data_IF_971868377261
#
_entry.id   IF_971868377261
#
_cell.length_a   1.000
_cell.length_b   1.000
_cell.length_c   1.000
_cell.angle_alpha   90.00
_cell.angle_beta   90.00
_cell.angle_gamma   90.00
#
_symmetry.space_group_name_H-M   'P 1'
#
loop_
_entity.id
_entity.type
_entity.pdbx_description
1 polymer ?
#
# COMPACT_ATOMS: atom_id res chain seq x y z
N UNK A 1 -2.30 19.68 18.89
CA UNK A 1 -1.90 18.60 18.71
C UNK A 1 -2.05 17.45 18.41
N UNK A 2 -2.32 17.52 17.13
CA UNK A 2 -2.33 17.33 15.67
C UNK A 2 -2.22 15.67 14.98
N UNK A 3 -3.22 15.61 14.51
CA UNK A 3 -3.29 13.65 14.35
C UNK A 3 -2.57 13.35 12.82
N UNK A 4 -1.97 14.11 12.15
CA UNK A 4 -0.57 14.33 11.20
C UNK A 4 0.20 13.51 11.38
N UNK A 5 1.10 13.15 12.33
CA UNK A 5 2.10 12.05 12.72
C UNK A 5 2.04 10.61 12.72
N UNK A 6 0.69 10.18 11.86
CA UNK A 6 -0.10 8.81 12.43
C UNK A 6 -0.14 7.97 10.93
N UNK A 7 0.34 8.41 9.65
CA UNK A 7 1.05 7.91 8.59
C UNK A 7 1.55 6.97 8.44
N UNK A 8 2.48 6.77 9.02
CA UNK A 8 3.81 5.67 8.90
C UNK A 8 3.99 4.56 9.27
N UNK A 9 3.29 3.79 10.39
CA UNK A 9 3.49 2.71 10.61
C UNK A 9 3.01 1.59 10.35
N UNK A 10 1.70 1.34 9.41
CA UNK A 10 1.27 0.49 8.63
C UNK A 10 1.59 -0.15 7.65
N UNK A 11 2.72 0.24 6.91
CA UNK A 11 3.62 0.33 5.29
C UNK A 11 3.86 -1.09 5.30
N UNK A 12 3.65 -1.87 5.92
CA UNK A 12 4.40 -3.14 5.25
C UNK A 12 3.16 -4.54 4.77
N UNK A 13 2.78 -4.20 4.02
CA UNK A 13 1.62 -4.73 2.87
C UNK A 13 1.12 -4.53 2.42
N UNK A 14 1.38 -3.52 0.87
CA UNK A 14 0.62 -3.47 0.23
C UNK A 14 0.69 -4.44 -0.93
N UNK A 15 0.02 -5.63 -1.20
CA UNK A 15 0.22 -6.03 -2.26
C UNK A 15 -0.33 -4.57 -3.48
N UNK A 16 -0.13 -4.64 -4.79
CA UNK A 16 -0.29 -3.73 -5.53
C UNK A 16 -1.61 -3.18 -5.41
N UNK A 17 -2.10 -2.66 -4.36
CA UNK A 17 -3.22 -1.41 -4.45
C UNK A 17 -1.97 -0.75 -4.38
N UNK A 18 -1.68 0.03 -5.16
CA UNK A 18 -1.46 1.62 -5.07
C UNK A 18 -1.90 2.05 -4.17
N UNK A 19 -1.20 2.37 -2.95
CA UNK A 19 -1.50 2.94 -1.82
C UNK A 19 -2.96 3.89 -2.72
N UNK A 20 -4.21 2.76 -1.99
CA UNK A 20 -5.44 3.95 -2.30
C UNK A 20 -4.97 5.83 -1.84
N UNK A 21 -4.54 6.42 -2.63
CA UNK A 21 -3.91 8.00 -2.27
C UNK A 21 -5.27 7.79 -1.48
N UNK A 22 -5.30 7.80 -0.04
CA UNK A 22 -7.24 8.22 0.70
C UNK A 22 -7.79 8.97 0.30
N UNK A 23 -7.92 9.01 -1.09
CA UNK A 23 -8.58 10.15 -2.03
C UNK A 23 -9.62 10.66 -1.45
N UNK A 24 -9.99 11.69 -1.13
CA UNK A 24 -10.94 12.23 -0.45
C UNK A 24 -11.08 13.31 0.45
N UNK A 25 -10.17 13.92 0.44
CA UNK A 25 -10.53 15.14 0.76
C UNK A 25 -10.12 16.09 -0.04
N UNK A 26 -11.13 16.93 -0.76
CA UNK A 26 -10.85 18.17 -1.64
C UNK A 26 -10.06 18.66 -0.44
N UNK A 27 -8.87 19.67 -0.53
CA UNK A 27 -8.23 20.36 0.27
C UNK A 27 -8.73 21.78 0.56
N UNK A 28 -9.24 22.30 1.08
CA UNK A 28 -9.85 23.54 1.29
C UNK A 28 -8.45 24.52 1.51
N UNK A 29 -8.23 26.15 0.86
CA UNK A 29 -7.18 26.59 1.26
C UNK A 29 -7.02 26.87 3.25
N UNK A 30 -7.68 26.38 3.91
CA UNK A 30 -7.43 26.05 5.28
C UNK A 30 -6.12 25.06 5.28
N UNK A 31 -5.96 24.27 4.86
CA UNK A 31 -4.65 23.05 4.89
C UNK A 31 -3.58 23.95 4.54
N UNK A 32 -3.48 24.96 3.47
CA UNK A 32 -2.40 25.64 3.09
C UNK A 32 -2.16 26.79 4.49
N UNK A 33 -3.02 27.15 5.05
CA UNK A 33 -2.76 28.14 6.56
C UNK A 33 -2.03 26.65 8.10
N UNK A 34 -2.77 25.79 7.38
CA UNK A 34 -2.59 24.68 8.50
C UNK A 34 -0.89 24.05 8.22
N UNK A 35 -0.32 24.04 7.20
CA UNK A 35 0.96 23.62 6.48
C UNK A 35 1.88 24.25 6.70
N UNK A 36 1.77 25.55 7.24
CA UNK A 36 1.96 26.86 7.70
C UNK A 36 2.50 27.06 9.05
N UNK A 37 1.45 26.38 9.75
CA UNK A 37 1.39 26.51 11.13
C UNK A 37 1.88 25.06 11.60
N UNK A 38 2.54 24.11 10.84
CA UNK A 38 2.94 23.04 11.20
C UNK A 38 4.30 22.52 10.91
N UNK A 39 4.73 22.95 9.83
CA UNK A 39 6.03 23.10 9.05
C UNK A 39 7.22 23.96 10.45
N UNK A 40 7.90 22.83 10.47
CA UNK A 40 9.26 23.13 11.74
C UNK A 40 10.33 24.14 10.65
N UNK A 41 10.53 24.62 9.80
CA UNK A 41 11.41 25.23 9.17
C UNK A 41 10.74 25.86 7.88
N UNK A 42 11.35 27.02 7.68
CA UNK A 42 10.81 27.45 6.04
C UNK A 42 11.96 28.35 5.72
N UNK A 43 12.18 28.33 4.34
CA UNK A 43 13.19 29.61 3.53
C UNK A 43 12.01 29.89 2.44
N UNK A 44 11.91 31.24 2.66
CA UNK A 44 11.00 31.74 1.30
C UNK A 44 9.53 30.73 1.42
N UNK A 45 9.15 30.48 0.09
CA UNK A 45 8.50 29.73 -0.14
C UNK A 45 8.15 28.35 0.54
N UNK A 46 9.33 27.88 0.82
CA UNK A 46 9.42 26.36 1.00
C UNK A 46 9.46 26.50 2.98
N UNK A 47 8.24 25.60 2.93
CA UNK A 47 8.08 24.76 4.31
C UNK A 47 8.41 23.61 4.18
N UNK A 48 8.81 22.92 5.19
CA UNK A 48 9.70 21.82 5.52
C UNK A 48 9.59 21.13 6.57
N UNK A 49 9.90 19.81 6.87
CA UNK A 49 9.93 18.72 8.36
C UNK A 49 10.74 17.59 7.90
N UNK A 50 12.22 18.35 7.86
CA UNK A 50 13.29 16.99 8.18
C UNK A 50 13.21 16.26 9.08
N UNK A 51 13.49 14.97 8.41
CA UNK A 51 12.90 13.42 9.72
C UNK A 51 14.26 12.67 9.55
N UNK A 52 15.09 11.89 11.19
CA UNK A 52 15.78 11.07 10.44
C UNK A 52 14.94 9.64 11.17
N UNK A 53 14.45 8.93 10.60
CA UNK A 53 14.10 7.33 11.52
C UNK A 53 14.94 6.23 11.17
N UNK A 54 15.56 5.58 12.26
CA UNK A 54 16.18 4.10 12.89
C UNK A 54 14.70 3.46 12.95
N UNK A 55 15.07 2.45 12.29
CA UNK A 55 13.81 1.49 12.06
C UNK A 55 14.62 -0.12 12.37
N UNK A 56 13.66 -0.88 12.76
CA UNK A 56 14.35 -2.33 12.79
C UNK A 56 15.45 -2.88 13.45
N UNK A 57 16.43 -1.84 14.14
CA UNK A 57 17.56 -1.76 14.83
C UNK A 57 17.30 -2.93 15.89
N UNK A 58 17.43 -4.10 15.42
CA UNK A 58 17.22 -5.36 16.34
C UNK A 58 17.53 -6.89 15.52
N UNK A 59 16.94 -7.91 15.83
CA UNK A 59 17.39 -9.09 14.96
C UNK A 59 15.47 -9.50 14.58
N UNK A 60 16.19 -10.15 13.29
CA UNK A 60 15.14 -10.81 12.41
C UNK A 60 15.19 -12.37 12.13
N UNK A 61 14.65 -13.07 13.22
CA UNK A 61 14.87 -14.67 13.10
C UNK A 61 14.97 -15.26 11.99
N UNK A 62 14.34 -14.97 10.76
CA UNK A 62 14.25 -15.25 9.59
C UNK A 62 14.28 -14.54 8.74
N UNK A 63 15.18 -14.55 8.28
CA UNK A 63 15.94 -13.17 7.32
C UNK A 63 15.18 -13.51 5.88
N UNK A 64 15.61 -14.83 5.52
CA UNK A 64 14.60 -15.30 4.67
C UNK A 64 13.38 -16.00 3.79
N UNK A 65 12.76 -15.37 5.08
CA UNK A 65 11.55 -16.69 5.76
C UNK A 65 11.44 -18.17 4.86
N UNK A 66 12.56 -18.47 5.57
CA UNK A 66 12.55 -19.88 5.34
C UNK A 66 12.29 -20.88 6.21
N UNK A 67 11.39 -22.01 5.68
CA UNK A 67 10.89 -22.93 6.25
C UNK A 67 11.48 -24.04 6.70
N UNK A 68 12.38 -24.53 6.81
CA UNK A 68 13.18 -25.48 6.91
C UNK A 68 14.58 -25.36 7.72
N UNK A 69 14.94 -24.22 7.35
CA UNK A 69 16.41 -23.33 8.09
C UNK A 69 16.50 -21.89 7.76
N UNK A 70 15.86 -21.45 9.38
CA UNK A 70 15.89 -20.20 9.47
C UNK A 70 17.15 -19.83 9.72
N UNK A 71 17.81 -18.70 9.10
CA UNK A 71 18.58 -17.79 9.06
C UNK A 71 18.08 -16.45 9.84
N UNK A 72 18.72 -16.43 11.20
CA UNK A 72 18.52 -14.84 12.04
C UNK A 72 19.81 -14.26 11.60
N UNK A 73 20.01 -12.70 11.57
CA UNK A 73 20.46 -11.77 11.33
C UNK A 73 20.43 -10.63 12.33
N UNK A 74 21.35 -9.71 12.53
CA UNK A 74 21.40 -8.36 13.38
C UNK A 74 21.19 -6.81 12.00
N UNK A 75 19.79 -6.57 12.44
CA UNK A 75 19.22 -5.65 11.18
C UNK A 75 19.18 -4.42 11.60
N UNK A 76 19.27 -2.97 10.60
CA UNK A 76 19.04 -1.79 11.21
C UNK A 76 18.55 -1.28 9.38
N UNK A 77 17.45 -0.26 9.94
CA UNK A 77 17.65 0.65 8.62
C UNK A 77 17.25 2.06 9.18
N UNK A 78 18.17 3.40 8.52
CA UNK A 78 18.50 4.50 8.90
C UNK A 78 17.44 4.89 7.88
N UNK A 79 16.39 5.92 7.61
CA UNK A 79 15.54 6.61 6.64
C UNK A 79 15.58 7.80 6.92
N UNK A 80 16.43 9.05 6.32
CA UNK A 80 16.26 10.26 6.28
C UNK A 80 15.57 10.62 5.51
N UNK A 81 14.05 11.60 5.71
CA UNK A 81 13.52 11.91 5.15
C UNK A 81 13.04 13.42 4.96
N UNK A 82 12.54 14.05 4.16
CA UNK A 82 11.93 15.37 4.43
C UNK A 82 10.29 15.49 3.70
N UNK A 83 9.40 15.80 4.47
CA UNK A 83 8.36 16.47 4.03
C UNK A 83 8.70 17.83 3.60
N UNK A 84 7.99 18.26 1.79
CA UNK A 84 8.52 19.47 1.91
C UNK A 84 7.31 20.27 1.25
N UNK A 85 6.65 21.28 1.75
CA UNK A 85 5.41 22.14 1.00
C UNK A 85 5.40 23.43 0.33
N UNK A 86 5.32 23.74 -0.29
CA UNK A 86 5.17 24.99 -1.20
C UNK A 86 3.80 25.82 -1.50
N UNK A 87 3.38 26.26 -0.66
CA UNK A 87 1.86 26.91 -0.73
C UNK A 87 1.99 28.70 -1.70
N UNK A 88 1.34 28.45 -2.61
CA UNK A 88 1.35 29.40 -3.78
C UNK A 88 -0.32 30.22 -3.60
N UNK A 89 -0.02 31.41 -3.00
CA UNK A 89 -1.10 32.58 -2.84
C UNK A 89 -2.49 32.05 -2.10
N UNK A 90 -2.56 31.21 -1.46
CA UNK A 90 -3.65 30.31 -0.83
C UNK A 90 -4.86 29.74 -2.28
N UNK A 91 -4.11 29.82 -3.58
CA UNK A 91 -4.77 29.10 -4.57
C UNK A 91 -3.64 27.77 -5.04
N UNK A 92 -2.51 27.43 -4.73
CA UNK A 92 -2.08 26.31 -4.62
C UNK A 92 -1.14 25.73 -3.71
N UNK A 93 -1.42 24.41 -3.85
CA UNK A 93 -0.66 23.74 -2.77
C UNK A 93 0.46 22.75 -3.50
N UNK A 94 1.46 22.90 -3.38
CA UNK A 94 2.94 21.43 -3.83
C UNK A 94 3.55 20.53 -2.37
N UNK A 95 2.66 19.47 -2.13
CA UNK A 95 3.25 18.81 -1.41
C UNK A 95 4.19 17.49 -1.64
N UNK A 96 5.70 17.79 -1.44
CA UNK A 96 6.37 16.26 -1.45
C UNK A 96 6.93 15.80 -0.34
N UNK A 97 7.12 14.34 -0.39
CA UNK A 97 8.20 13.80 0.62
C UNK A 97 8.88 12.84 -0.13
N UNK A 98 10.28 13.11 0.41
CA UNK A 98 11.32 12.52 -0.50
C UNK A 98 12.49 12.01 0.85
N UNK A 99 12.74 10.49 0.66
CA UNK A 99 13.71 10.06 1.01
C UNK A 99 14.07 8.79 0.80
N UNK A 100 14.89 8.22 1.64
CA UNK A 100 15.61 7.06 1.43
C UNK A 100 15.90 6.21 2.27
N UNK A 101 15.93 4.68 2.28
CA UNK A 101 16.14 3.66 3.08
C UNK A 101 17.52 2.78 3.13
N UNK A 102 18.10 3.67 3.96
CA UNK A 102 19.56 2.98 4.14
C UNK A 102 19.37 1.19 5.03
N UNK A 103 19.29 0.54 4.25
CA UNK A 103 19.04 -1.22 4.60
C UNK A 103 20.57 -1.87 5.07
N UNK A 104 20.72 -2.32 6.42
CA UNK A 104 21.60 -2.94 6.68
C UNK A 104 21.47 -4.11 7.35
N UNK A 105 22.23 -5.00 7.05
CA UNK A 105 22.10 -6.62 7.89
C UNK A 105 23.78 -6.44 7.80
N UNK A 106 24.16 -7.30 9.28
CA UNK A 106 25.21 -7.73 9.96
C UNK A 106 25.69 -8.78 8.93
N UNK A 107 25.08 -10.28 8.80
CA UNK A 107 25.72 -10.91 7.87
C UNK A 107 25.82 -11.23 6.52
N UNK A 108 24.34 -10.86 6.02
CA UNK A 108 23.78 -10.77 4.77
C UNK A 108 24.00 -9.48 4.16
N UNK A 109 25.35 -9.47 4.03
CA UNK A 109 25.49 -8.10 3.12
C UNK A 109 25.03 -7.81 1.60
N UNK A 110 24.54 -8.77 1.21
CA UNK A 110 23.98 -8.88 -0.03
C UNK A 110 22.25 -8.74 -0.23
N UNK A 111 22.02 -8.94 1.33
CA UNK A 111 20.47 -7.98 1.40
C UNK A 111 20.66 -6.57 1.62
N UNK A 112 21.87 -5.98 1.82
CA UNK A 112 22.33 -4.51 1.89
C UNK A 112 21.54 -3.71 0.90
N UNK A 113 20.62 -2.78 1.01
CA UNK A 113 20.49 -1.84 0.25
C UNK A 113 20.20 -0.13 0.31
N UNK A 114 19.98 0.60 -0.89
CA UNK A 114 19.79 1.78 -0.52
C UNK A 114 18.46 2.23 -1.33
N UNK A 115 17.28 2.37 -1.21
CA UNK A 115 16.12 2.65 -1.27
C UNK A 115 15.31 3.45 -1.11
N UNK A 116 15.78 4.50 -2.54
CA UNK A 116 15.13 5.78 -2.40
C UNK A 116 13.78 5.74 -2.94
N UNK A 117 12.55 6.79 -2.45
CA UNK A 117 11.50 7.08 -2.48
C UNK A 117 10.97 8.26 -2.58
N UNK A 118 10.21 8.87 -4.04
CA UNK A 118 9.62 9.94 -3.73
C UNK A 118 7.99 10.05 -3.89
N UNK A 119 7.10 10.83 -3.35
CA UNK A 119 5.80 11.10 -3.63
C UNK A 119 5.40 12.50 -3.76
N UNK A 120 4.63 12.89 -4.57
CA UNK A 120 4.49 14.70 -4.84
C UNK A 120 2.68 14.21 -5.27
N UNK A 121 2.44 15.77 -4.64
CA UNK A 121 1.06 15.93 -4.77
C UNK A 121 0.80 17.20 -5.26
N UNK A 122 0.30 17.68 -6.21
CA UNK A 122 0.24 19.29 -6.29
C UNK A 122 -1.41 19.74 -6.45
N UNK A 123 -1.74 20.60 -6.43
CA UNK A 123 -3.28 20.96 -6.15
C UNK A 123 -3.45 22.68 -6.50
N UNK A 124 -4.56 22.52 -7.75
CA UNK A 124 -5.08 24.30 -7.99
C UNK A 124 -6.20 24.19 -7.32
N UNK A 125 -6.25 25.34 -6.48
CA UNK A 125 -8.01 25.61 -6.14
C UNK A 125 -8.84 26.57 -6.66
N UNK A 126 -9.67 26.58 -7.74
CA UNK A 126 -10.22 27.63 -8.28
C UNK A 126 -12.01 27.45 -7.44
N UNK A 127 -12.42 28.39 -7.13
CA UNK A 127 -13.69 28.63 -6.62
C UNK A 127 -14.35 27.46 -6.19
N UNK A 128 -15.11 26.40 -7.50
CA UNK A 128 -15.37 25.25 -7.62
C UNK A 128 -15.18 24.12 -8.31
N UNK A 129 -13.67 24.24 -8.76
CA UNK A 129 -12.79 23.44 -9.55
C UNK A 129 -11.42 23.31 -8.64
N UNK A 130 -11.17 21.92 -8.48
CA UNK A 130 -9.78 21.75 -8.03
C UNK A 130 -9.67 20.48 -8.78
N UNK A 131 -8.03 21.20 -9.29
CA UNK A 131 -7.37 20.41 -10.45
C UNK A 131 -5.94 19.54 -9.57
N UNK A 132 -6.17 18.70 -9.30
CA UNK A 132 -4.74 17.52 -8.84
C UNK A 132 -4.34 16.66 -9.74
N UNK A 133 -2.61 16.94 -8.92
CA UNK A 133 -1.88 15.87 -9.77
C UNK A 133 -0.93 15.00 -8.61
N UNK A 134 -1.39 13.97 -8.53
CA UNK A 134 0.17 13.42 -7.57
C UNK A 134 0.61 12.42 -7.89
N UNK A 135 1.98 11.67 -7.38
CA UNK A 135 3.13 10.76 -8.19
C UNK A 135 3.43 10.21 -7.14
N UNK A 136 4.45 9.00 -7.60
CA UNK A 136 5.11 8.44 -6.79
C UNK A 136 6.25 7.49 -7.40
N UNK A 137 7.75 7.57 -7.18
CA UNK A 137 8.52 6.45 -7.35
C UNK A 137 9.10 5.94 -6.40
N UNK A 138 9.11 4.72 -6.43
CA UNK A 138 9.91 3.66 -5.65
C UNK A 138 10.93 3.22 -6.04
N UNK A 139 12.54 2.76 -5.48
CA UNK A 139 13.48 1.55 -6.33
C UNK A 139 13.82 1.12 -5.27
N UNK A 140 12.85 -0.14 -4.45
CA UNK A 140 13.25 -0.42 -3.62
C UNK A 140 13.72 -2.54 -3.39
N UNK A 141 13.97 -2.79 -2.62
CA UNK A 141 14.62 -4.16 -2.36
C UNK A 141 13.59 -4.71 -1.57
N UNK A 142 12.53 -4.66 -0.85
CA UNK A 142 12.02 -4.92 0.04
C UNK A 142 10.87 -5.82 -0.99
N UNK A 143 10.73 -6.75 0.14
CA UNK A 143 8.96 -7.85 -0.47
C UNK A 143 8.20 -7.01 -0.74
N UNK A 144 7.59 -7.57 -2.34
CA UNK A 144 6.16 -6.53 -2.63
C UNK A 144 5.36 -6.55 -2.02
N UNK A 145 5.29 -8.47 -1.72
CA UNK A 145 3.76 -8.63 -0.98
C UNK A 145 4.23 -10.17 0.27
N UNK A 146 3.56 -10.81 0.62
CA UNK A 146 3.32 -12.11 0.96
C UNK A 146 3.44 -13.25 0.09
N UNK A 147 3.13 -13.11 -0.61
CA UNK A 147 3.42 -14.02 -1.99
C UNK A 147 4.70 -13.90 -2.23
N UNK A 148 5.12 -13.15 -2.91
CA UNK A 148 6.43 -12.70 -3.17
C UNK A 148 6.75 -12.12 -2.09
N UNK A 149 7.44 -13.08 -1.09
CA UNK A 149 8.31 -12.77 -0.22
C UNK A 149 9.91 -12.66 0.48
N UNK A 150 10.45 -12.62 -1.28
CA UNK A 150 11.68 -12.48 -1.50
C UNK A 150 12.29 -10.90 -1.56
N UNK A 151 13.47 -10.88 -0.93
CA UNK A 151 13.88 -9.35 -0.59
C UNK A 151 14.08 -9.14 -2.89
N UNK A 152 13.46 -8.64 -3.50
CA UNK A 152 13.91 -8.50 -4.98
C UNK A 152 13.69 -7.46 -5.77
N UNK A 153 14.99 -6.68 -5.97
CA UNK A 153 15.21 -5.31 -6.65
C UNK A 153 13.77 -4.76 -7.58
N UNK A 154 12.84 -3.96 -7.13
CA UNK A 154 12.45 -3.59 -8.29
C UNK A 154 12.18 -1.76 -8.11
N UNK A 155 11.00 -1.70 -8.77
CA UNK A 155 11.21 0.24 -9.38
C UNK A 155 9.09 0.30 -9.45
N UNK A 156 8.39 0.81 -8.52
CA UNK A 156 7.13 1.05 -8.60
C UNK A 156 7.30 2.66 -9.11
N UNK A 157 6.50 3.05 -10.31
CA UNK A 157 6.14 4.25 -10.25
C UNK A 157 4.49 4.12 -10.08
N UNK A 158 3.96 5.30 -9.98
CA UNK A 158 2.22 5.35 -10.09
C UNK A 158 2.37 7.02 -10.15
N UNK A 159 1.22 7.65 -10.99
CA UNK A 159 0.77 8.81 -11.46
C UNK A 159 -0.97 8.73 -11.39
N UNK A 160 -1.17 9.60 -10.83
CA UNK A 160 -2.78 10.04 -10.91
C UNK A 160 -3.07 11.89 -10.99
N UNK A 161 -3.51 11.84 -12.28
CA UNK A 161 -4.75 12.88 -12.34
C UNK A 161 -5.82 13.93 -12.73
N UNK A 162 -5.81 14.59 -11.71
CA UNK A 162 -7.31 14.68 -12.35
C UNK A 162 -8.17 16.33 -11.47
N UNK A 163 -9.58 16.16 -11.96
CA UNK A 163 -10.30 17.12 -11.76
C UNK A 163 -11.29 17.22 -11.04
N UNK A 164 -11.61 18.00 -9.41
CA UNK A 164 -13.23 17.72 -8.85
C UNK A 164 -13.82 18.99 -9.11
N UNK A 165 -15.10 18.65 -9.30
CA UNK A 165 -16.23 19.88 -9.39
C UNK A 165 -17.10 20.10 -8.88
N UNK A 166 -17.02 20.90 -7.81
CA UNK A 166 -18.38 21.16 -6.65
C UNK A 166 -19.62 21.52 -7.68
N UNK A 167 -20.52 21.29 -7.56
CA UNK A 167 -21.59 21.33 -8.34
C UNK A 167 -22.97 22.21 -7.51
N UNK A 168 -22.65 21.54 -6.13
CA UNK A 168 -23.38 22.36 -5.36
C UNK A 168 -22.50 22.45 -3.81
N UNK A 169 -23.34 22.67 -2.91
CA UNK A 169 -22.44 22.68 -1.73
C UNK A 169 -21.93 21.34 -0.93
N UNK A 170 -23.22 20.42 -1.58
CA UNK A 170 -23.09 18.98 -1.17
C UNK A 170 -23.07 18.14 -1.78
N UNK A 171 -22.85 18.21 -2.76
CA UNK A 171 -22.50 17.14 -4.22
C UNK A 171 -21.42 18.22 -4.55
N UNK A 172 -20.43 17.08 -5.32
CA UNK A 172 -19.44 16.52 -6.10
C UNK A 172 -18.94 15.56 -6.79
N UNK A 173 -18.34 15.51 -8.11
CA UNK A 173 -17.78 15.02 -9.19
C UNK A 173 -16.26 14.91 -9.19
N UNK A 174 -15.89 13.79 -9.31
CA UNK A 174 -14.19 13.75 -9.00
C UNK A 174 -14.10 13.33 -10.93
N UNK A 175 -13.07 13.12 -11.28
CA UNK A 175 -12.93 12.72 -12.28
C UNK A 175 -11.26 12.56 -12.39
N UNK A 176 -10.62 11.02 -12.47
CA UNK A 176 -8.99 11.11 -12.89
C UNK A 176 -8.60 10.21 -13.49
N UNK A 177 -7.44 10.23 -13.98
CA UNK A 177 -6.74 8.98 -15.28
C UNK A 177 -5.38 9.09 -14.10
N UNK A 178 -5.38 6.95 -14.63
CA UNK A 178 -4.42 6.62 -13.75
C UNK A 178 -3.23 5.86 -14.22
N UNK A 179 -2.43 5.62 -13.89
CA UNK A 179 -0.78 5.45 -14.56
C UNK A 179 -0.68 4.61 -13.56
N UNK A 180 -0.15 3.41 -13.05
CA UNK A 180 0.96 2.21 -12.77
C UNK A 180 2.20 1.47 -13.48
N UNK A 181 3.57 1.13 -12.97
CA UNK A 181 4.06 0.31 -13.61
C UNK A 181 4.64 0.20 -12.23
N UNK A 182 5.37 -1.16 -12.52
CA UNK A 182 6.06 -2.03 -11.86
C UNK A 182 7.30 -3.21 -12.43
N UNK A 183 8.42 -2.68 -12.47
CA UNK A 183 9.59 -3.50 -13.11
C UNK A 183 10.51 -4.00 -11.86
N UNK A 184 10.59 -4.81 -12.24
CA UNK A 184 11.98 -6.39 -11.30
C UNK A 184 12.73 -6.39 -12.19
N UNK A 185 13.82 -6.47 -11.49
CA UNK A 185 15.69 -7.04 -12.26
C UNK A 185 15.18 -7.61 -12.74
N UNK A 186 16.19 -7.54 -13.76
CA UNK A 186 16.46 -8.94 -14.69
C UNK A 186 16.59 -10.64 -14.42
N UNK A 187 17.21 -10.79 -12.81
CA UNK A 187 17.97 -11.58 -12.70
C UNK A 187 17.34 -12.38 -11.50
N UNK A 188 16.40 -11.22 -10.91
CA UNK A 188 15.20 -12.06 -9.93
C UNK A 188 14.69 -13.51 -10.13
N UNK A 189 15.23 -14.22 -9.24
CA UNK A 189 14.01 -15.35 -9.56
C UNK A 189 13.31 -15.63 -8.10
N UNK A 190 12.01 -16.63 -8.10
CA UNK A 190 11.72 -17.29 -7.04
C UNK A 190 10.59 -18.41 -7.73
N UNK A 191 11.53 -19.41 -6.94
CA UNK A 191 10.94 -20.93 -7.08
C UNK A 191 11.32 -21.15 -8.56
N UNK A 192 12.06 -20.77 -9.09
CA UNK A 192 12.97 -20.73 -10.80
C UNK A 192 11.97 -20.23 -12.00
N UNK A 193 11.02 -19.16 -11.70
CA UNK A 193 10.58 -18.43 -12.31
C UNK A 193 11.14 -16.76 -12.07
N UNK A 194 11.57 -16.30 -13.43
CA UNK A 194 11.89 -14.85 -13.49
C UNK A 194 10.89 -13.55 -13.41
N UNK A 195 10.79 -13.06 -11.81
CA UNK A 195 9.58 -11.86 -11.64
C UNK A 195 9.51 -11.19 -12.51
N UNK A 196 10.69 -10.45 -13.31
CA UNK A 196 10.30 -9.97 -14.38
C UNK A 196 9.64 -9.96 -15.50
N UNK A 197 9.27 -11.62 -16.11
CA UNK A 197 8.67 -12.33 -16.80
C UNK A 197 7.18 -12.01 -16.59
N UNK A 198 6.90 -12.48 -15.44
CA UNK A 198 5.51 -12.43 -14.86
C UNK A 198 4.72 -11.38 -14.25
N UNK A 199 5.35 -10.65 -13.67
CA UNK A 199 5.17 -9.52 -12.69
C UNK A 199 5.31 -7.96 -13.27
N UNK A 200 6.13 -7.61 -14.36
CA UNK A 200 6.57 -6.43 -14.79
C UNK A 200 5.37 -6.22 -15.50
N UNK A 201 4.38 -4.72 -15.11
CA UNK A 201 3.44 -4.80 -16.04
C UNK A 201 3.04 -2.88 -15.66
N UNK A 202 2.00 -2.93 -16.84
CA UNK A 202 2.00 -1.68 -16.63
C UNK A 202 0.26 -1.57 -16.85
N UNK A 203 -0.25 -0.48 -15.38
CA UNK A 203 -1.82 -0.40 -15.53
C UNK A 203 -2.30 0.90 -16.01
N UNK A 204 -3.13 1.08 -16.66
CA UNK A 204 -3.78 2.37 -17.09
C UNK A 204 -5.09 2.51 -17.21
N UNK A 205 -5.90 3.43 -16.64
CA UNK A 205 -6.75 3.45 -16.21
C UNK A 205 -7.85 4.58 -15.85
N UNK A 206 -8.86 5.16 -15.36
CA UNK A 206 -9.51 6.24 -15.21
C UNK A 206 -10.74 5.79 -14.47
N UNK A 207 -11.30 6.89 -13.34
CA UNK A 207 -12.11 6.52 -12.61
C UNK A 207 -12.80 8.00 -12.56
N UNK A 208 -14.51 8.07 -12.29
CA UNK A 208 -15.44 8.69 -11.50
C UNK A 208 -15.87 8.69 -10.25
N UNK A 209 -15.88 9.89 -9.25
CA UNK A 209 -16.37 9.46 -7.78
C UNK A 209 -17.64 10.67 -7.58
N UNK A 210 -19.01 9.79 -7.86
CA UNK A 210 -19.55 11.42 -7.11
C UNK A 210 -19.44 11.32 -5.49
N UNK A 211 -19.97 12.28 -5.13
CA UNK A 211 -19.98 12.14 -3.79
C UNK A 211 -20.84 13.06 -3.23
N UNK A 212 -21.72 12.97 -2.12
CA UNK A 212 -22.57 13.44 -1.75
C UNK A 212 -22.36 13.59 -0.19
N UNK A 213 -22.37 14.96 0.53
CA UNK A 213 -22.22 15.32 2.04
C UNK A 213 -23.46 15.35 2.54
N UNK A 214 -23.51 14.04 3.62
CA UNK A 214 -24.77 13.78 4.56
C UNK A 214 -24.98 14.94 5.64
N UNK A 215 -23.30 15.03 6.25
CA UNK A 215 -23.04 15.74 7.54
C UNK A 215 -21.82 16.65 7.26
N UNK A 216 -21.54 17.43 7.73
CA UNK A 216 -19.87 18.04 7.47
C UNK A 216 -18.76 17.28 7.80
N UNK A 217 -19.08 15.97 8.20
CA UNK A 217 -18.55 14.94 8.70
C UNK A 217 -17.74 13.91 7.76
N UNK A 218 -19.45 13.50 7.64
CA UNK A 218 -19.97 12.12 6.66
C UNK A 218 -20.24 12.62 5.25
N UNK A 219 -19.74 11.99 4.11
CA UNK A 219 -20.07 11.92 2.64
C UNK A 219 -20.51 10.40 2.12
N UNK A 220 -21.25 10.02 1.68
CA UNK A 220 -21.52 9.55 0.89
C UNK A 220 -20.80 9.03 -0.74
N UNK A 221 -20.61 8.25 -1.00
CA UNK A 221 -19.52 8.49 -2.56
C UNK A 221 -19.44 7.04 -3.07
N UNK A 222 -19.60 6.66 -4.36
CA UNK A 222 -19.70 6.08 -5.77
C UNK A 222 -19.22 6.39 -6.36
N UNK A 223 -18.15 5.22 -6.34
CA UNK A 223 -16.46 5.28 -7.17
C UNK A 223 -16.97 4.17 -8.55
N UNK A 224 -16.79 4.46 -9.65
CA UNK A 224 -16.78 4.08 -11.02
C UNK A 224 -15.02 3.91 -11.50
N UNK A 225 -14.76 2.76 -11.86
CA UNK A 225 -13.18 2.92 -12.11
C UNK A 225 -12.90 1.07 -12.97
N UNK A 226 -12.08 2.21 -14.06
CA UNK A 226 -11.51 1.12 -15.12
C UNK A 226 -10.02 1.08 -15.65
N UNK A 227 -9.74 0.05 -15.31
CA UNK A 227 -7.99 -0.52 -15.77
C UNK A 227 -7.82 -0.95 -16.57
N UNK A 228 -6.70 -1.12 -17.13
CA UNK A 228 -6.24 -2.28 -18.10
C UNK A 228 -5.15 -2.19 -17.56
N UNK A 229 -3.77 -3.33 -17.25
CA UNK A 229 -3.06 -4.26 -17.01
C UNK A 229 -2.29 -4.38 -18.28
N UNK A 230 -1.10 -4.02 -18.68
CA UNK A 230 -0.44 -4.77 -19.73
C UNK A 230 0.88 -5.32 -19.29
N UNK A 231 1.47 -6.64 -19.70
CA UNK A 231 2.68 -7.09 -18.93
C UNK A 231 3.05 -7.35 -20.34
N UNK A 232 4.43 -6.78 -19.79
CA UNK A 232 5.71 -6.24 -20.71
C UNK A 232 6.41 -7.52 -21.39
N UNK A 233 6.22 -8.65 -20.86
CA UNK A 233 6.93 -10.21 -21.14
C UNK A 233 6.37 -11.10 -21.26
N UNK A 234 4.84 -11.06 -21.10
CA UNK A 234 3.73 -11.44 -21.00
C UNK A 234 2.39 -11.23 -21.65
N UNK A 235 2.60 -10.88 -22.61
CA UNK A 235 0.85 -10.16 -23.11
C UNK A 235 -0.08 -11.05 -23.02
N UNK A 236 -0.33 -12.26 -22.83
CA UNK A 236 -1.12 -13.55 -22.46
C UNK A 236 -2.06 -13.24 -21.08
N UNK A 237 -1.46 -12.38 -20.26
CA UNK A 237 -1.98 -12.14 -19.01
C UNK A 237 -2.25 -10.54 -19.01
N UNK A 238 -2.57 -10.29 -20.33
CA UNK A 238 -3.21 -8.94 -20.61
C UNK A 238 -5.05 -8.75 -20.29
N UNK A 239 -4.98 -7.46 -19.69
CA UNK A 239 -6.33 -8.07 -18.75
C UNK A 239 -7.69 -6.64 -18.46
N UNK A 240 -8.38 -6.42 -19.34
CA UNK A 240 -9.45 -5.23 -18.76
C UNK A 240 -10.28 -5.11 -17.27
N UNK A 241 -10.34 -4.52 -16.57
CA UNK A 241 -11.08 -4.67 -15.17
C UNK A 241 -11.74 -3.08 -15.09
N UNK A 242 -13.46 -3.88 -14.79
CA UNK A 242 -13.61 -2.05 -13.86
C UNK A 242 -14.61 -2.43 -12.52
N UNK A 243 -15.07 -1.63 -11.63
CA UNK A 243 -15.53 -2.19 -10.67
C UNK A 243 -15.95 -0.69 -10.36
N UNK A 244 -17.62 -1.30 -9.43
CA UNK A 244 -17.99 0.66 -9.15
C UNK A 244 -18.58 -0.19 -7.76
N UNK A 245 -17.95 1.15 -6.80
CA UNK A 245 -17.72 0.58 -5.59
C UNK A 245 -18.39 1.94 -4.26
N UNK A 246 -19.83 1.41 -4.48
CA UNK A 246 -20.44 2.50 -3.17
C UNK A 246 -20.08 2.54 -1.96
N UNK A 247 -19.88 3.13 -1.10
CA UNK A 247 -19.42 4.03 -0.08
C UNK A 247 -19.57 5.06 0.92
N UNK A 248 -18.97 4.97 1.97
CA UNK A 248 -18.58 6.64 2.75
C UNK A 248 -17.81 6.88 3.62
N UNK A 249 -17.45 8.01 3.64
CA UNK A 249 -16.58 8.78 4.06
C UNK A 249 -16.65 9.28 5.04
N UNK A 250 -15.57 9.56 6.16
CA UNK A 250 -15.51 10.02 7.45
C UNK A 250 -14.19 11.11 7.43
N UNK A 251 -14.53 12.24 7.64
CA UNK A 251 -13.21 12.98 8.20
C UNK A 251 -12.68 12.70 9.35
N UNK A 252 -11.14 13.24 9.17
CA UNK A 252 -10.61 13.29 9.86
C UNK A 252 -10.59 13.61 12.03
N UNK A 253 -11.14 14.74 11.29
CA UNK A 253 -11.84 15.36 13.05
C UNK A 253 -13.02 14.58 13.09
N UNK A 254 -13.90 13.25 12.86
CA UNK A 254 -14.54 13.09 12.91
C UNK A 254 -14.59 11.96 14.10
N UNK A 255 -15.53 11.96 15.30
CA UNK A 255 -15.17 10.33 16.24
C UNK A 255 -14.63 9.04 15.71
N UNK A 256 -15.15 8.64 14.39
CA UNK A 256 -15.03 7.69 13.57
C UNK A 256 -14.26 8.36 12.27
N UNK A 257 -13.08 8.06 11.76
CA UNK A 257 -12.50 8.16 10.61
C UNK A 257 -12.52 7.54 9.90
N UNK A 258 -11.66 7.72 8.22
CA UNK A 258 -11.54 6.69 7.22
C UNK A 258 -12.72 7.34 6.11
N UNK A 259 -12.62 5.39 5.36
CA UNK A 259 -13.40 5.10 4.47
C UNK A 259 -13.86 3.63 4.86
N UNK A 260 -15.05 3.40 3.75
CA UNK A 260 -15.51 2.24 3.69
C UNK A 260 -16.47 1.77 2.46
N UNK A 261 -15.63 1.11 1.19
CA UNK A 261 -15.95 0.74 0.35
C UNK A 261 -16.50 -0.68 0.26
N UNK A 262 -17.71 -0.88 -0.97
CA UNK A 262 -18.17 -2.61 -1.12
C UNK A 262 -18.28 -1.92 -2.17
N UNK A 263 -18.18 -2.76 -3.24
CA UNK A 263 -18.50 -2.97 -4.62
C UNK A 263 -18.18 -4.39 -5.58
N UNK A 264 -18.38 -4.51 -6.54
CA UNK A 264 -18.89 -5.68 -7.46
C UNK A 264 -17.06 -4.92 -8.42
N UNK A 265 -16.44 -5.86 -9.33
CA UNK A 265 -15.32 -5.59 -10.02
C UNK A 265 -15.57 -7.21 -10.98
N UNK A 266 -15.53 -6.75 -12.29
CA UNK A 266 -15.39 -7.56 -13.25
C UNK A 266 -13.90 -7.59 -14.15
N UNK A 267 -13.17 -8.74 -14.18
CA UNK A 267 -11.91 -8.56 -14.45
C UNK A 267 -12.25 -9.37 -15.98
N UNK A 268 -11.95 -8.87 -17.14
CA UNK A 268 -11.76 -9.81 -18.53
C UNK A 268 -10.08 -9.90 -19.19
N UNK A 269 -10.13 -10.92 -19.25
CA UNK A 269 -8.35 -11.05 -20.03
C UNK A 269 -8.73 -10.56 -21.61
N UNK A 270 -7.68 -9.77 -21.89
CA UNK A 270 -7.53 -9.31 -23.72
C UNK A 270 -7.64 -10.22 -24.13
N UNK A 271 -6.68 -11.64 -24.51
CA UNK A 271 -6.59 -12.67 -25.04
C UNK A 271 -7.45 -13.81 -24.54
N UNK A 272 -8.16 -14.26 -25.28
CA UNK A 272 -9.20 -15.44 -25.45
C UNK A 272 -8.38 -16.84 -24.69
N UNK A 273 -8.96 -17.72 -23.30
CA UNK A 273 -8.44 -18.61 -22.75
C UNK A 273 -6.39 -18.55 -22.27
N UNK A 274 -6.37 -17.17 -21.69
CA UNK A 274 -5.48 -17.30 -21.28
C UNK A 274 -5.06 -17.11 -19.69
N UNK A 275 -6.42 -16.35 -19.48
CA UNK A 275 -6.82 -16.37 -18.04
C UNK A 275 -7.94 -16.80 -17.62
N UNK A 276 -8.18 -16.79 -16.07
CA UNK A 276 -9.81 -17.10 -15.65
C UNK A 276 -10.23 -15.36 -15.43
N UNK A 277 -11.68 -15.80 -16.09
CA UNK A 277 -12.39 -14.19 -15.59
C UNK A 277 -12.51 -14.26 -14.71
N UNK A 278 -12.68 -13.20 -13.72
CA UNK A 278 -13.07 -13.21 -12.22
C UNK A 278 -14.39 -11.78 -12.46
N UNK A 279 -15.85 -12.29 -11.63
CA UNK A 279 -16.47 -11.63 -11.49
C UNK A 279 -17.24 -11.60 -9.98
N UNK A 280 -17.24 -10.50 -9.59
CA UNK A 280 -17.20 -10.89 -7.77
C UNK A 280 -17.28 -9.47 -6.84
N UNK A 281 -17.90 -9.45 -5.69
CA UNK A 281 -17.35 -8.74 -4.57
C UNK A 281 -16.01 -8.22 -4.09
N UNK A 282 -16.33 -6.76 -4.38
CA UNK A 282 -14.45 -6.61 -3.85
C UNK A 282 -14.96 -5.47 -2.86
N UNK A 283 -13.88 -5.11 -2.03
CA UNK A 283 -14.40 -4.59 -0.65
C UNK A 283 -12.54 -3.76 -0.04
N UNK A 284 -13.05 -2.49 0.15
CA UNK A 284 -11.92 -1.86 1.22
C UNK A 284 -12.39 -1.04 2.12
N UNK A 285 -11.94 -1.16 3.10
CA UNK A 285 -12.28 -0.12 4.85
C UNK A 285 -11.27 -0.64 5.41
N UNK A 286 -10.70 1.08 5.63
CA UNK A 286 -10.33 1.42 6.92
C UNK A 286 -11.04 2.29 7.54
N UNK A 287 -11.13 2.13 8.61
CA UNK A 287 -11.79 3.08 9.73
C UNK A 287 -11.29 2.72 11.54
N UNK A 288 -10.85 3.96 11.64
CA UNK A 288 -10.50 4.40 12.98
C UNK A 288 -11.57 5.31 14.00
N UNK A 289 -11.36 4.86 15.12
CA UNK A 289 -12.36 5.32 16.19
C UNK A 289 -11.51 5.87 17.51
N UNK A 290 -11.31 6.76 17.97
CA UNK A 290 -10.63 7.62 18.99
C UNK A 290 -12.03 7.80 20.47
N UNK A 291 -11.31 6.40 21.19
CA UNK A 291 -12.12 6.95 22.72
C UNK A 291 -11.57 7.60 23.31
N UNK A 292 -12.00 8.68 24.32
CA UNK A 292 -11.22 9.73 24.74
C UNK A 292 -10.22 10.45 24.56
N UNK A 293 -9.73 10.64 23.03
CA UNK A 293 -8.91 11.40 22.32
C UNK A 293 -7.37 10.72 23.01
N UNK A 294 -7.24 9.46 23.97
CA UNK A 294 -6.23 9.04 23.70
C UNK A 294 -6.26 7.52 23.77
N UNK A 295 -7.40 6.46 23.21
CA UNK A 295 -6.86 5.31 22.85
C UNK A 295 -7.51 5.40 21.23
N UNK A 296 -6.93 5.15 20.31
CA UNK A 296 -7.46 4.60 19.05
C UNK A 296 -7.63 3.14 18.67
N UNK A 297 -8.76 3.18 18.45
CA UNK A 297 -8.93 1.50 17.54
C UNK A 297 -9.16 1.68 15.89
N UNK A 298 -8.21 0.71 15.27
CA UNK A 298 -8.29 0.49 14.08
C UNK A 298 -9.01 -1.00 13.57
N UNK A 299 -9.63 -0.55 12.55
CA UNK A 299 -10.02 -1.50 11.63
C UNK A 299 -9.56 -1.69 10.47
N UNK A 300 -9.32 -2.70 9.41
CA UNK A 300 -8.81 -3.07 8.34
C UNK A 300 -9.64 -3.87 7.83
N UNK A 301 -10.25 -3.90 6.07
CA UNK A 301 -10.59 -4.94 5.59
C UNK A 301 -10.15 -4.48 4.25
N UNK A 302 -9.90 -5.44 3.27
CA UNK A 302 -9.64 -5.72 1.83
C UNK A 302 -9.75 -6.83 1.25
N UNK A 303 -10.57 -7.02 0.07
CA UNK A 303 -11.05 -7.81 -0.98
C UNK A 303 -10.29 -7.57 -2.35
N UNK A 304 -9.71 -7.49 -2.60
CA UNK A 304 -9.97 -7.77 -4.49
C UNK A 304 -8.72 -8.98 -4.99
N UNK A 305 -8.74 -8.46 -6.14
CA UNK A 305 -7.81 -9.81 -7.18
C UNK A 305 -6.43 -8.87 -7.30
N UNK A 306 -4.81 -9.62 -6.76
CA UNK A 306 -4.33 -9.33 -7.21
C UNK A 306 -3.23 -10.50 -8.09
N UNK A 307 -2.70 -10.35 -8.81
CA UNK A 307 -1.75 -11.27 -10.38
C UNK A 307 -0.53 -11.46 -9.36
N UNK A 308 -0.45 -13.07 -9.59
CA UNK A 308 0.41 -13.87 -8.96
C UNK A 308 1.76 -14.06 -9.76
N UNK A 309 2.85 -14.67 -9.18
CA UNK A 309 4.38 -14.51 -9.90
C UNK A 309 3.98 -16.02 -10.63
N UNK A 310 2.87 -16.90 -10.08
CA UNK A 310 2.65 -18.51 -10.86
C UNK A 310 2.55 -18.03 -12.08
N UNK A 311 2.71 -19.10 -13.22
CA UNK A 311 2.21 -19.38 -14.46
C UNK A 311 0.86 -19.84 -14.17
N UNK A 312 0.67 -21.09 -13.76
CA UNK A 312 -0.50 -22.08 -13.33
C UNK A 312 -1.64 -21.29 -12.14
N UNK A 313 -1.23 -20.42 -11.83
CA UNK A 313 -1.85 -19.75 -10.79
C UNK A 313 -1.95 -18.06 -11.00
N UNK A 314 -2.35 -17.46 -12.19
CA UNK A 314 -1.92 -16.32 -12.23
C UNK A 314 -2.85 -14.94 -11.86
N UNK A 315 -3.05 -15.41 -10.65
CA UNK A 315 -4.13 -14.62 -9.89
C UNK A 315 -4.24 -14.76 -8.54
N UNK A 316 -4.74 -14.26 -7.35
CA UNK A 316 -5.64 -14.75 -6.44
C UNK A 316 -6.61 -13.63 -5.68
N UNK A 317 -7.48 -13.97 -5.32
CA UNK A 317 -8.60 -12.99 -4.53
C UNK A 317 -7.51 -12.74 -3.21
N UNK A 318 -7.38 -11.61 -2.91
CA UNK A 318 -6.75 -11.29 -1.70
C UNK A 318 -7.69 -10.63 -0.42
N UNK A 319 -7.84 -11.66 0.78
CA UNK A 319 -9.05 -11.48 1.54
C UNK A 319 -7.88 -10.86 3.21
N UNK A 320 -7.76 -9.32 3.17
CA UNK A 320 -7.09 -8.81 4.43
C UNK A 320 -7.79 -8.51 5.10
N UNK A 321 -7.97 -9.09 6.80
CA UNK A 321 -8.46 -7.90 7.71
C UNK A 321 -7.67 -7.69 8.59
N UNK A 322 -7.32 -6.58 9.54
CA UNK A 322 -6.80 -5.86 10.64
C UNK A 322 -7.51 -5.29 11.83
N UNK A 323 -6.95 -5.39 12.75
CA UNK A 323 -7.19 -4.66 14.05
C UNK A 323 -6.16 -4.16 14.90
N UNK A 324 -5.91 -2.80 15.25
CA UNK A 324 -5.11 -1.97 16.04
C UNK A 324 -5.28 -1.48 17.02
N UNK A 325 -4.56 -1.37 18.27
CA UNK A 325 -5.28 -0.48 19.26
C UNK A 325 -3.99 0.03 19.50
N UNK A 326 -4.12 1.50 19.70
CA UNK A 326 -3.12 2.86 20.07
C UNK A 326 -3.70 3.51 21.16
N UNK A 327 -2.76 3.31 22.04
CA UNK A 327 -2.83 3.81 23.48
C UNK A 327 -1.86 4.63 23.86
N UNK A 328 -2.45 6.02 24.26
CA UNK A 328 -1.68 7.41 24.95
C UNK A 328 -1.82 7.33 25.30
N UNK A 329 -0.61 6.84 27.10
CA UNK A 329 -0.41 6.52 28.37
C UNK A 329 0.44 8.02 28.93
N UNK A 330 -0.61 9.00 29.44
CA UNK A 330 0.02 10.41 29.79
C UNK A 330 0.85 10.61 28.34
N UNK A 331 1.45 11.86 28.82
CA UNK A 331 2.18 12.73 27.96
C UNK A 331 3.10 12.14 26.65
N UNK A 332 4.13 10.55 27.51
CA UNK A 332 5.05 10.84 27.37
C UNK A 332 5.17 9.07 26.20
N UNK A 333 4.50 8.26 27.05
CA UNK A 333 4.50 6.96 26.47
C UNK A 333 3.37 6.35 25.47
N UNK A 334 3.53 5.76 24.91
CA UNK A 334 2.14 5.28 23.61
C UNK A 334 2.60 3.18 23.61
N UNK A 335 1.51 3.29 23.57
CA UNK A 335 1.45 1.59 23.72
C UNK A 335 0.29 1.51 22.12
N UNK A 336 0.95 0.30 21.17
CA UNK A 336 0.63 -0.10 19.75
C UNK A 336 0.55 -1.28 19.96
N UNK A 337 -0.70 -2.10 19.20
CA UNK A 337 -0.66 -3.32 19.55
C UNK A 337 -2.03 -3.53 18.13
N UNK A 338 -1.35 -4.43 17.45
CA UNK A 338 -2.13 -4.93 16.09
C UNK A 338 -1.87 -6.49 15.44
N UNK A 339 -3.02 -7.27 14.89
CA UNK A 339 -3.30 -8.18 14.22
C UNK A 339 -3.81 -7.79 13.03
N UNK A 340 -3.20 -8.86 11.94
CA UNK A 340 -3.64 -8.63 10.45
C UNK A 340 -3.63 -10.20 10.26
N UNK A 341 -4.50 -10.27 9.28
CA UNK A 341 -4.78 -12.09 8.48
C UNK A 341 -4.85 -11.43 6.65
N UNK A 342 -4.82 -12.41 6.32
CA UNK A 342 -4.35 -12.46 4.69
C UNK A 342 -4.65 -13.63 4.47
N UNK A 343 -5.66 -13.74 3.68
CA UNK A 343 -5.96 -15.06 2.68
C UNK A 343 -5.87 -15.14 1.20
N UNK A 344 -5.21 -15.93 0.19
CA UNK A 344 -5.04 -15.73 -0.47
C UNK A 344 -5.68 -17.14 -1.70
N UNK A 345 -6.67 -16.75 -1.98
CA UNK A 345 -7.02 -17.80 -2.95
C UNK A 345 -7.08 -18.11 -4.15
N UNK A 346 -5.65 -18.54 -4.38
CA UNK A 346 -5.50 -18.84 -5.92
C UNK A 346 -6.23 -19.52 -6.99
N UNK A 347 -6.49 -18.60 -7.98
CA UNK A 347 -6.66 -19.04 -9.24
C UNK A 347 -6.10 -19.56 -10.36
N UNK A 348 -6.65 -21.04 -10.84
CA UNK A 348 -5.92 -21.82 -11.61
C UNK A 348 -6.54 -21.50 -13.25
N UNK A 349 -5.66 -21.96 -14.01
CA UNK A 349 -5.55 -21.87 -15.55
C UNK A 349 -6.51 -22.70 -15.77
N UNK A 350 -7.35 -22.08 -16.69
CA UNK A 350 -7.98 -23.13 -17.29
C UNK A 350 -7.72 -24.58 -17.93
N UNK A 351 -7.69 -25.95 -17.82
CA UNK A 351 -7.24 -27.32 -18.18
C UNK A 351 -6.94 -27.40 -19.74
N UNK A 352 -7.85 -26.24 -20.47
CA UNK A 352 -8.12 -26.28 -22.07
C UNK A 352 -7.53 -25.10 -22.56
N UNK A 353 -6.73 -24.24 -22.13
CA UNK A 353 -6.05 -23.17 -22.65
C UNK A 353 -5.48 -23.54 -23.86
N UNK A 354 -5.55 -23.03 -25.39
CA UNK A 354 -4.62 -23.39 -26.22
C UNK A 354 -3.30 -22.61 -25.81
N UNK A 355 -2.49 -23.59 -26.27
CA UNK A 355 -1.03 -23.27 -26.32
C UNK A 355 -0.64 -22.15 -27.38
N UNK A 356 -0.33 -21.13 -26.40
CA UNK A 356 -0.33 -19.45 -27.18
C UNK A 356 1.27 -19.57 -27.57
N UNK A 357 1.74 -19.44 -28.56
CA UNK A 357 3.20 -19.42 -28.93
C UNK A 357 4.34 -18.68 -27.87
N UNK A 358 3.78 -18.33 -26.88
CA UNK A 358 4.40 -17.57 -25.34
C UNK A 358 5.35 -18.84 -24.85
N UNK A 359 6.41 -18.51 -24.89
CA UNK A 359 7.27 -19.34 -23.86
C UNK A 359 7.18 -19.70 -22.55
N UNK A 360 5.95 -18.74 -21.74
CA UNK A 360 5.16 -18.54 -20.76
C UNK A 360 4.34 -20.32 -20.81
N UNK A 361 4.05 -20.39 -21.89
CA UNK A 361 2.73 -21.62 -21.93
C UNK A 361 2.88 -22.77 -21.46
N UNK A 362 2.83 -23.37 -20.52
CA UNK A 362 2.66 -24.76 -19.87
C UNK A 362 2.14 -25.53 -20.68
N UNK A 363 2.38 -26.65 -21.17
CA UNK A 363 1.53 -28.07 -21.64
C UNK A 363 0.37 -28.00 -20.55
N UNK A 364 -0.83 -27.98 -21.27
CA UNK A 364 -2.18 -28.31 -20.77
C UNK A 364 -1.97 -29.55 -19.36
N UNK A 365 -2.01 -29.11 -17.95
CA UNK A 365 -2.13 -29.88 -17.01
C UNK A 365 -3.70 -31.46 -17.26
N UNK A 366 -3.66 -32.40 -17.51
CA UNK A 366 -4.42 -33.01 -17.40
C UNK A 366 -4.97 -33.42 -16.04
N UNK A 367 -5.68 -32.99 -15.31
CA UNK A 367 -6.54 -33.09 -14.16
C UNK A 367 -6.64 -32.10 -13.07
N UNK A 368 -7.62 -31.91 -12.13
CA UNK A 368 -8.10 -31.08 -11.48
C UNK A 368 -6.95 -30.57 -11.15
N UNK A 369 -6.95 -29.11 -10.86
CA UNK A 369 -5.30 -28.95 -9.97
C UNK A 369 -6.09 -28.21 -8.53
N UNK A 370 -5.86 -28.54 -7.46
CA UNK A 370 -6.07 -28.48 -6.11
C UNK A 370 -6.31 -26.85 -5.92
N UNK A 371 -6.91 -26.07 -5.79
CA UNK A 371 -7.28 -24.42 -5.55
C UNK A 371 -5.81 -24.54 -4.32
N UNK A 372 -4.83 -23.55 -4.93
CA UNK A 372 -4.08 -23.35 -3.50
C UNK A 372 -4.80 -22.37 -2.83
N UNK A 373 -4.42 -22.09 -1.42
CA UNK A 373 -4.86 -21.40 -0.64
C UNK A 373 -3.57 -20.78 0.29
N UNK A 374 -2.91 -19.91 0.77
CA UNK A 374 -2.15 -19.59 1.38
C UNK A 374 -2.86 -18.19 2.36
N UNK A 375 -2.21 -18.61 3.99
CA UNK A 375 -2.67 -17.57 4.85
C UNK A 375 -1.92 -17.22 5.76
N UNK A 376 -1.61 -15.78 5.82
CA UNK A 376 -0.82 -14.97 7.02
C UNK A 376 -0.89 -14.49 7.77
N UNK A 377 -0.33 -14.31 9.06
CA UNK A 377 -0.39 -13.66 9.81
C UNK A 377 0.44 -12.95 10.21
N UNK A 378 -0.03 -11.56 10.92
CA UNK A 378 1.31 -10.31 11.71
C UNK A 378 0.72 -10.21 12.99
N UNK A 379 1.60 -10.21 14.02
CA UNK A 379 1.32 -9.31 15.41
C UNK A 379 2.43 -8.90 15.36
N UNK A 380 1.52 -7.60 15.81
CA UNK A 380 2.51 -6.40 16.45
C UNK A 380 2.67 -6.30 17.43
N UNK A 381 3.30 -5.84 18.39
CA UNK A 381 3.44 -4.87 19.66
C UNK A 381 4.50 -3.80 19.70
N UNK A 382 4.11 -2.32 20.52
CA UNK A 382 5.18 -1.98 20.61
C UNK A 382 5.16 -0.90 21.66
N UNK A 383 6.33 -0.40 22.43
CA UNK A 383 5.76 0.58 23.52
C UNK A 383 6.56 1.61 23.22
N UNK A 384 6.10 3.19 23.28
CA UNK A 384 7.01 3.99 22.20
C UNK A 384 7.37 4.87 23.83
N UNK A 385 8.60 6.01 23.96
CA UNK A 385 8.51 6.94 24.72
C UNK A 385 8.89 8.26 23.67
N UNK A 386 8.26 9.24 24.14
CA UNK A 386 8.70 10.37 23.22
C UNK A 386 9.14 11.61 24.81
N UNK A 387 10.25 11.96 23.88
CA UNK A 387 11.13 13.34 24.02
C UNK A 387 11.62 14.27 23.34
N UNK A 388 11.17 15.34 23.64
CA UNK A 388 10.61 16.55 22.41
C UNK A 388 10.23 16.45 21.43
N UNK A 389 11.00 16.40 20.42
CA UNK A 389 10.56 16.13 18.92
C UNK A 389 10.93 14.99 18.47
N UNK A 390 11.59 14.05 19.34
CA UNK A 390 11.78 12.53 19.20
C UNK A 390 10.88 11.80 19.89
N UNK A 391 11.03 10.30 19.51
CA UNK A 391 10.42 9.21 19.73
C UNK A 391 11.07 8.07 19.11
N UNK A 392 11.59 7.24 20.80
CA UNK A 392 12.27 6.03 20.86
C UNK A 392 11.35 4.85 21.04
N UNK A 393 11.00 4.13 20.43
CA UNK A 393 10.15 2.86 20.37
C UNK A 393 10.61 1.49 20.50
N UNK A 394 10.68 0.39 21.38
CA UNK A 394 10.65 -1.17 21.34
C UNK A 394 10.03 -1.54 20.75
N UNK A 395 9.45 -2.71 19.89
CA UNK A 395 8.78 -3.53 19.18
C UNK A 395 8.97 -4.92 18.94
N UNK A 396 8.05 -5.78 19.13
CA UNK A 396 7.82 -7.45 18.44
C UNK A 396 7.19 -7.61 17.32
N UNK A 397 7.25 -8.17 16.49
CA UNK A 397 6.56 -8.93 15.37
C UNK A 397 6.70 -9.98 15.12
N UNK A 398 5.66 -11.12 15.24
CA UNK A 398 5.27 -11.83 14.76
C UNK A 398 5.13 -12.50 13.28
N UNK A 399 4.98 -13.22 12.37
CA UNK A 399 4.66 -13.34 11.15
C UNK A 399 5.23 -15.05 10.75
N UNK A 400 3.74 -15.30 10.34
CA UNK A 400 3.37 -16.76 10.55
C UNK A 400 2.51 -17.07 8.57
N UNK A 401 3.41 -17.68 8.11
CA UNK A 401 2.31 -18.17 6.31
C UNK A 401 2.56 -19.79 6.34
N UNK A 402 1.58 -20.09 6.03
CA UNK A 402 0.73 -21.55 5.97
C UNK A 402 0.31 -21.53 4.35
N UNK A 403 0.74 -22.45 3.67
CA UNK A 403 0.43 -23.43 2.45
C UNK A 403 -0.16 -24.53 2.28
N UNK A 404 -1.40 -24.59 1.90
CA UNK A 404 -1.66 -25.83 1.77
C UNK A 404 -1.01 -26.67 0.24
N UNK A 405 -0.61 -26.28 -0.69
CA UNK A 405 0.21 -26.52 -1.79
C UNK A 405 1.35 -26.40 -1.70
N UNK A 406 2.06 -25.43 -0.95
CA UNK A 406 3.22 -25.00 -1.07
C UNK A 406 3.85 -25.21 0.23
N UNK A 407 4.01 -26.05 1.30
CA UNK A 407 4.62 -26.17 2.52
C UNK A 407 6.07 -26.23 2.78
N UNK A 408 6.82 -26.04 1.86
CA UNK A 408 8.27 -25.36 1.77
C UNK A 408 7.84 -23.68 1.75
N UNK A 409 6.56 -23.39 1.51
CA UNK A 409 6.67 -21.73 1.71
C UNK A 409 6.07 -21.03 3.36
N UNK A 410 5.47 -22.32 3.38
CA UNK A 410 5.19 -22.10 5.35
C UNK A 410 6.44 -21.49 6.25
N UNK A 411 5.89 -20.82 6.87
CA UNK A 411 6.98 -20.21 7.39
C UNK A 411 6.81 -19.02 8.68
N UNK A 412 7.38 -19.11 10.04
CA UNK A 412 7.54 -18.07 10.49
C UNK A 412 9.02 -17.47 11.09
N UNK A 413 8.35 -16.22 11.59
CA UNK A 413 9.73 -15.17 11.61
C UNK A 413 9.42 -14.55 12.65
N UNK A 414 9.84 -14.21 13.55
CA UNK A 414 10.34 -13.25 14.69
C UNK A 414 11.06 -11.98 14.97
N UNK A 415 10.75 -11.13 14.83
CA UNK A 415 11.32 -9.91 14.97
C UNK A 415 11.29 -8.80 16.25
N UNK A 416 12.46 -8.78 16.37
CA UNK A 416 12.26 -7.74 17.81
C UNK A 416 13.15 -6.52 17.75
N UNK A 417 12.59 -5.14 17.64
CA UNK A 417 13.96 -4.22 17.71
C UNK A 417 13.71 -2.70 18.61
N UNK A 418 14.45 -1.66 18.05
CA UNK A 418 14.16 -0.38 18.28
C UNK A 418 13.71 0.32 17.48
N UNK A 419 12.94 1.17 17.61
CA UNK A 419 12.23 2.47 16.67
C UNK A 419 13.08 3.40 17.12
N UNK A 420 13.59 4.46 16.73
CA UNK A 420 13.85 6.03 16.81
C UNK A 420 13.46 6.79 15.56
N UNK A 421 12.85 8.04 16.27
CA UNK A 421 12.38 8.80 15.07
C UNK A 421 12.48 10.37 15.72
N UNK A 422 13.19 11.11 15.21
CA UNK A 422 13.51 12.40 15.30
C UNK A 422 13.16 13.28 14.30
N UNK A 423 12.82 14.85 14.19
CA UNK A 423 12.09 15.55 13.13
C UNK A 423 12.66 16.64 13.72
N UNK A 424 13.50 17.35 12.91
CA UNK A 424 14.36 19.03 13.17
C UNK A 424 13.30 19.78 13.13
#
# INVERSE_FOLDING_TARGET
MTASSLRHLGLALAALTLPSLAHAQTYDAEQIDQVRKEARSHVGPFYATPRITLKELGVDSNVFNAAGQPESDFTATVTPSADVWVPVARRALLQTTVGTDLVWYNNFATERSIDPHVTGRGELYLQRITLFADGGYRNTRQRLNYEVDLRARHVEQAAEAGVAVKLTPKFSIETAGHYADLRFDGDTTLDGIRLQRTLNQETRGYSVTGRHRVTPLTTLAVRYEQLEDKFEFSPARDSKSFRVMPGIEFKPRALISGSAYVGYREFTPKNDGALPKFSGLVAELGLSYTLLGSTTFGVTYSRDLTYSYEVLQPFFINNGVGASIRRALGRRFDVIVSADRFEYAYENLAVDAPATGDPLTVAPVKGPIEQRVDKTWNYTASVGYRIGNGRVGFGVSYWERDSNQRVFRSYDNLRFGTTVTYGF
#
